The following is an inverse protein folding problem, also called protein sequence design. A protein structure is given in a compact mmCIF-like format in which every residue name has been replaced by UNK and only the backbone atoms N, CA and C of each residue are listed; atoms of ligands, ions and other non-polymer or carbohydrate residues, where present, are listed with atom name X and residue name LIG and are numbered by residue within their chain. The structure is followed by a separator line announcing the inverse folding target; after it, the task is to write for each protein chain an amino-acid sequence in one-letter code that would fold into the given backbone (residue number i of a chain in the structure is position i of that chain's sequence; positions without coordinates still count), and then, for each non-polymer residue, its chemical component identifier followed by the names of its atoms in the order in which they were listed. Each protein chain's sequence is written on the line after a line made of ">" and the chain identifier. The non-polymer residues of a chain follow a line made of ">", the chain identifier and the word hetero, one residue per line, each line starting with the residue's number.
data_IF_757728009323
#
_entry.id   IF_757728009323
#
_cell.length_a   1.000
_cell.length_b   1.000
_cell.length_c   1.000
_cell.angle_alpha   90.00
_cell.angle_beta   90.00
_cell.angle_gamma   90.00
#
_symmetry.space_group_name_H-M   'P 1'
#
loop_
_entity.id
_entity.type
_entity.pdbx_description
1 polymer ?
#
# COMPACT_ATOMS: atom_id res chain seq x y z
N UNK A 1 58.92 -34.73 4.01
CA UNK A 1 59.11 -36.38 3.72
C UNK A 1 57.48 -36.38 3.36
N UNK A 2 56.88 -36.88 1.71
CA UNK A 2 56.22 -37.00 1.06
C UNK A 2 54.81 -36.55 1.51
N UNK A 3 54.18 -36.18 0.36
CA UNK A 3 53.23 -36.74 -0.83
C UNK A 3 52.25 -36.99 -0.77
N UNK A 4 51.35 -36.50 -1.84
CA UNK A 4 51.38 -36.69 -2.83
C UNK A 4 49.93 -36.03 -3.65
N UNK A 5 50.41 -35.35 -4.44
CA UNK A 5 49.75 -34.86 -5.74
C UNK A 5 48.17 -36.03 -6.23
N UNK A 6 47.12 -35.20 -5.86
CA UNK A 6 45.94 -35.71 -7.32
C UNK A 6 45.36 -34.92 -8.30
N UNK A 7 45.73 -34.79 -9.54
CA UNK A 7 44.90 -34.56 -10.58
C UNK A 7 43.57 -35.07 -10.48
N UNK A 8 42.69 -34.63 -10.90
CA UNK A 8 41.76 -34.86 -11.77
C UNK A 8 41.08 -33.61 -12.72
N UNK A 9 41.62 -33.67 -14.10
CA UNK A 9 41.06 -32.88 -15.36
C UNK A 9 39.66 -33.31 -15.87
N UNK A 10 38.94 -32.37 -16.12
CA UNK A 10 37.52 -32.77 -17.04
C UNK A 10 38.00 -31.79 -17.80
N UNK A 11 37.70 -32.54 -18.99
CA UNK A 11 37.64 -31.79 -20.93
C UNK A 11 36.37 -31.75 -21.33
N UNK A 12 36.15 -31.56 -22.60
CA UNK A 12 35.09 -31.65 -23.91
C UNK A 12 33.63 -30.76 -23.31
N UNK A 13 34.10 -29.82 -23.69
CA UNK A 13 33.75 -29.23 -25.41
C UNK A 13 32.33 -30.20 -26.02
N UNK A 14 31.59 -29.53 -26.35
CA UNK A 14 30.37 -30.06 -27.11
C UNK A 14 30.30 -28.71 -27.92
N UNK A 15 30.78 -28.54 -29.01
CA UNK A 15 30.47 -28.01 -30.19
C UNK A 15 28.67 -27.43 -29.94
N UNK A 16 28.17 -26.58 -30.58
CA UNK A 16 27.03 -26.16 -31.56
C UNK A 16 27.25 -25.04 -32.39
N UNK A 17 27.38 -25.93 -33.80
CA UNK A 17 27.63 -25.03 -35.09
C UNK A 17 26.27 -25.01 -35.49
N UNK A 18 26.34 -23.71 -35.90
CA UNK A 18 25.10 -23.32 -37.32
C UNK A 18 24.09 -23.83 -37.84
N UNK A 19 22.74 -23.48 -38.61
CA UNK A 19 22.60 -22.51 -39.40
C UNK A 19 21.18 -22.95 -38.95
N UNK A 20 20.69 -21.57 -39.62
CA UNK A 20 19.48 -21.24 -40.49
C UNK A 20 19.20 -19.63 -40.71
N UNK A 21 19.26 -19.41 -42.01
CA UNK A 21 19.25 -18.08 -42.76
C UNK A 21 17.48 -18.42 -43.22
N UNK A 22 16.38 -17.88 -43.23
CA UNK A 22 15.55 -17.66 -44.07
C UNK A 22 15.16 -15.78 -44.31
N UNK A 23 15.89 -15.66 -45.36
CA UNK A 23 15.36 -14.56 -45.75
C UNK A 23 14.46 -15.12 -47.16
N UNK A 24 13.23 -13.98 -46.91
CA UNK A 24 12.12 -14.10 -47.87
C UNK A 24 11.77 -13.00 -48.67
N UNK A 25 12.01 -12.31 -49.14
CA UNK A 25 11.87 -11.56 -50.37
C UNK A 25 10.94 -12.20 -51.11
N UNK A 26 9.51 -12.30 -52.01
CA UNK A 26 9.46 -12.18 -53.38
C UNK A 26 8.21 -11.11 -53.67
N UNK A 27 8.60 -9.73 -54.49
CA UNK A 27 7.59 -9.19 -54.68
C UNK A 27 6.40 -9.57 -56.14
N UNK A 28 5.36 -9.14 -55.79
CA UNK A 28 4.55 -9.23 -57.52
C UNK A 28 3.89 -7.99 -57.17
N UNK A 29 3.64 -6.88 -57.84
CA UNK A 29 2.95 -6.11 -58.71
C UNK A 29 1.94 -6.93 -60.03
N UNK A 30 0.75 -6.76 -59.64
CA UNK A 30 -0.03 -6.73 -60.61
C UNK A 30 -1.01 -5.56 -60.57
N UNK A 31 -0.95 -4.93 -61.40
CA UNK A 31 -2.18 -3.62 -61.69
C UNK A 31 -3.14 -4.04 -62.93
N UNK A 32 -4.01 -3.14 -62.31
CA UNK A 32 -5.03 -2.13 -63.44
C UNK A 32 -6.22 -3.82 -64.24
N UNK A 33 -7.76 -3.41 -64.04
CA UNK A 33 -8.38 -2.17 -64.27
C UNK A 33 -10.24 -2.68 -64.24
N UNK A 34 -10.60 -1.69 -64.06
CA UNK A 34 -11.85 -0.79 -63.87
C UNK A 34 -13.47 -1.93 -64.44
N UNK A 35 -14.39 -1.74 -63.88
CA UNK A 35 -15.76 -1.68 -64.53
C UNK A 35 -16.13 -1.32 -63.86
N UNK A 36 -17.14 0.02 -63.57
CA UNK A 36 -18.32 0.69 -63.02
C UNK A 36 -19.82 -0.09 -63.51
N UNK A 37 -20.80 -0.02 -62.36
CA UNK A 37 -22.15 -0.03 -62.53
C UNK A 37 -22.47 0.69 -61.59
N UNK A 38 -22.77 1.57 -60.91
CA UNK A 38 -23.85 2.71 -61.21
C UNK A 38 -25.07 2.10 -60.89
N UNK A 39 -25.25 2.34 -59.38
CA UNK A 39 -26.78 2.72 -59.19
C UNK A 39 -26.88 3.91 -57.56
N UNK A 40 -27.21 5.23 -57.88
CA UNK A 40 -27.98 5.92 -57.55
C UNK A 40 -28.17 5.96 -56.17
N UNK A 41 -28.26 6.08 -55.09
CA UNK A 41 -28.78 6.83 -53.94
C UNK A 41 -29.01 8.02 -53.61
N UNK A 42 -29.73 9.33 -53.58
CA UNK A 42 -29.80 10.74 -53.12
C UNK A 42 -29.24 10.63 -51.72
N UNK A 43 -28.18 11.75 -52.26
CA UNK A 43 -28.33 12.55 -50.63
C UNK A 43 -29.34 13.15 -50.27
N UNK A 44 -30.12 13.24 -49.54
CA UNK A 44 -31.40 13.81 -48.60
C UNK A 44 -30.82 14.29 -47.51
N UNK A 45 -29.53 14.68 -46.92
CA UNK A 45 -30.31 15.95 -45.71
C UNK A 45 -31.56 15.76 -44.83
N UNK A 46 -30.80 14.67 -43.93
CA UNK A 46 -32.45 15.09 -42.68
C UNK A 46 -31.18 14.99 -41.40
N UNK A 47 -30.92 16.15 -40.52
CA UNK A 47 -30.25 16.55 -39.25
C UNK A 47 -31.09 15.06 -38.37
N UNK A 48 -30.10 14.17 -37.67
CA UNK A 48 -30.03 14.17 -36.38
C UNK A 48 -28.68 14.41 -35.78
N UNK A 49 -28.10 15.20 -35.29
CA UNK A 49 -27.32 15.30 -34.31
C UNK A 49 -27.59 14.48 -33.22
N UNK A 50 -27.06 13.32 -32.66
CA UNK A 50 -26.97 12.26 -31.98
C UNK A 50 -25.28 13.54 -31.29
N UNK A 51 -25.82 14.69 -30.62
CA UNK A 51 -25.13 14.79 -29.25
C UNK A 51 -25.76 13.87 -28.61
N UNK A 52 -25.14 12.68 -29.08
CA UNK A 52 -24.62 11.64 -27.71
C UNK A 52 -24.41 12.63 -26.55
N UNK A 53 -25.22 12.62 -25.66
CA UNK A 53 -25.10 13.41 -24.43
C UNK A 53 -24.31 12.77 -23.55
N UNK A 54 -22.48 13.16 -24.16
CA UNK A 54 -22.00 12.65 -22.86
C UNK A 54 -22.11 13.22 -21.57
N UNK A 55 -22.49 12.29 -21.03
CA UNK A 55 -22.69 12.16 -19.64
C UNK A 55 -21.58 11.29 -19.24
N UNK A 56 -19.77 12.38 -19.46
CA UNK A 56 -19.33 11.94 -18.60
C UNK A 56 -20.14 11.88 -17.45
N UNK A 57 -20.33 11.07 -16.46
CA UNK A 57 -20.82 10.37 -15.26
C UNK A 57 -18.87 10.81 -15.14
N UNK A 58 -18.89 11.99 -14.13
CA UNK A 58 -17.65 12.36 -13.13
C UNK A 58 -17.69 11.51 -12.87
N UNK A 59 -16.38 10.55 -12.97
CA UNK A 59 -16.07 9.38 -11.87
C UNK A 59 -15.85 9.96 -10.35
N UNK A 60 -15.50 11.47 -10.90
CA UNK A 60 -15.52 11.92 -9.08
C UNK A 60 -16.76 11.66 -8.29
N UNK A 61 -17.49 11.04 -8.33
CA UNK A 61 -18.84 10.89 -7.02
C UNK A 61 -18.98 9.78 -6.73
N UNK A 62 -17.98 9.28 -7.37
CA UNK A 62 -17.63 7.37 -6.02
C UNK A 62 -16.31 7.68 -4.93
N UNK A 63 -15.47 9.05 -4.49
CA UNK A 63 -14.14 8.74 -4.02
C UNK A 63 -13.96 9.61 -3.04
N UNK A 64 -14.89 10.60 -2.64
CA UNK A 64 -14.83 11.29 -1.62
C UNK A 64 -15.42 10.56 -0.27
N UNK A 65 -14.71 9.43 0.87
CA UNK A 65 -14.77 9.04 1.82
C UNK A 65 -14.83 10.03 3.10
N UNK A 66 -15.65 10.17 3.74
CA UNK A 66 -16.05 11.34 4.86
C UNK A 66 -15.11 11.41 5.16
N UNK A 67 -14.06 12.72 5.95
CA UNK A 67 -12.99 12.92 6.84
C UNK A 67 -13.59 12.34 7.61
N UNK A 68 -12.58 11.42 8.83
CA UNK A 68 -12.94 10.80 10.35
C UNK A 68 -12.93 12.15 10.72
N UNK A 69 -13.90 12.79 12.13
CA UNK A 69 -14.30 13.56 12.41
C UNK A 69 -13.58 13.53 13.59
N UNK A 70 -12.72 14.80 14.04
CA UNK A 70 -11.91 15.05 15.65
C UNK A 70 -12.73 13.78 16.81
N UNK A 71 -13.98 13.87 16.46
CA UNK A 71 -14.38 12.74 17.88
C UNK A 71 -14.54 11.48 17.43
N UNK A 72 -14.50 10.70 15.72
CA UNK A 72 -13.92 9.53 15.75
C UNK A 72 -12.81 9.36 15.62
N UNK A 73 -11.65 9.62 16.30
CA UNK A 73 -10.44 9.67 16.39
C UNK A 73 -9.34 9.69 17.50
N UNK A 74 -9.68 8.55 17.78
CA UNK A 74 -8.97 8.49 19.39
C UNK A 74 -8.07 8.93 19.25
N UNK A 75 -6.81 8.63 18.78
CA UNK A 75 -5.46 9.50 18.94
C UNK A 75 -4.78 9.22 17.78
N UNK A 76 -3.40 9.91 17.64
CA UNK A 76 -2.20 9.88 16.58
C UNK A 76 -1.05 9.97 17.84
N UNK A 77 -0.45 8.88 17.88
CA UNK A 77 0.87 9.15 18.29
C UNK A 77 1.96 8.49 17.78
N UNK A 78 3.27 9.29 17.88
CA UNK A 78 4.11 8.69 17.08
C UNK A 78 4.86 8.09 18.50
N UNK A 79 5.73 7.26 18.52
CA UNK A 79 6.97 6.81 19.18
C UNK A 79 8.23 6.60 17.92
N UNK A 80 9.51 7.28 18.41
CA UNK A 80 10.71 7.46 18.15
C UNK A 80 11.51 7.29 19.25
N UNK A 81 13.11 7.58 18.67
CA UNK A 81 13.80 7.47 19.69
C UNK A 81 14.85 8.96 19.52
N UNK A 82 14.41 9.52 20.47
CA UNK A 82 15.28 11.49 20.53
C UNK A 82 16.65 11.04 21.40
N UNK A 83 18.22 11.32 21.01
CA UNK A 83 19.46 11.01 21.73
C UNK A 83 19.59 9.29 22.79
N UNK A 84 19.07 8.44 21.75
CA UNK A 84 18.49 7.26 22.08
C UNK A 84 18.04 7.12 23.76
N UNK A 85 16.93 7.97 23.39
CA UNK A 85 16.08 7.90 24.53
C UNK A 85 14.74 7.85 23.89
N UNK A 86 14.06 6.67 24.68
CA UNK A 86 12.38 6.55 23.99
C UNK A 86 11.37 7.86 24.44
N UNK A 87 11.11 8.15 23.42
CA UNK A 87 9.86 9.18 23.48
C UNK A 87 8.89 8.85 22.61
N UNK A 88 7.59 9.85 23.11
CA UNK A 88 6.22 9.67 22.50
C UNK A 88 5.77 10.91 22.00
N UNK A 89 4.87 11.42 21.28
CA UNK A 89 4.44 12.33 21.12
C UNK A 89 2.94 12.53 20.70
N UNK A 90 2.17 13.26 20.67
CA UNK A 90 0.96 13.18 20.47
C UNK A 90 0.59 13.97 19.47
N UNK A 91 0.42 13.66 17.96
CA UNK A 91 0.36 13.94 16.64
C UNK A 91 -1.12 15.03 16.72
N UNK A 92 -1.30 15.69 15.20
CA UNK A 92 -2.27 16.18 14.58
C UNK A 92 -3.21 14.84 14.37
N UNK A 93 -4.59 15.01 15.21
CA UNK A 93 -5.20 13.74 14.74
C UNK A 93 -5.98 13.98 13.14
N UNK A 94 -5.45 14.98 12.67
CA UNK A 94 -6.27 15.27 10.95
C UNK A 94 -5.39 14.71 10.67
N UNK A 95 -4.34 13.92 10.34
CA UNK A 95 -3.01 12.86 10.29
C UNK A 95 -3.62 11.91 9.99
N UNK A 96 -5.18 11.19 10.72
CA UNK A 96 -5.53 10.05 10.64
C UNK A 96 -6.63 10.49 8.99
N UNK A 97 -6.55 11.53 8.74
CA UNK A 97 -7.14 11.86 6.96
C UNK A 97 -6.51 11.17 5.89
N UNK A 98 -4.86 11.54 6.41
CA UNK A 98 -3.65 11.57 5.14
C UNK A 98 -2.89 10.60 5.34
N UNK A 99 -2.43 9.29 4.95
CA UNK A 99 -1.45 9.20 5.03
C UNK A 99 -0.03 9.20 4.75
N UNK A 100 -0.29 9.92 3.52
CA UNK A 100 1.10 10.88 2.88
C UNK A 100 1.67 11.83 4.04
N UNK A 101 0.35 13.22 4.49
CA UNK A 101 0.89 13.72 5.48
C UNK A 101 1.16 13.04 6.77
N UNK A 102 1.07 12.11 6.90
CA UNK A 102 1.54 11.38 8.51
C UNK A 102 3.10 11.01 8.06
N UNK A 103 2.80 10.20 7.34
CA UNK A 103 4.89 9.68 6.86
C UNK A 103 5.18 10.97 6.71
N UNK A 104 5.02 11.52 5.96
CA UNK A 104 5.83 13.16 5.72
C UNK A 104 6.06 13.70 7.43
N UNK A 105 5.23 13.68 8.21
CA UNK A 105 5.67 13.98 9.31
C UNK A 105 6.16 13.45 10.58
N UNK A 106 6.16 11.77 10.35
CA UNK A 106 7.16 10.80 11.25
C UNK A 106 8.50 10.77 10.24
N UNK A 107 8.78 11.50 8.77
CA UNK A 107 10.47 11.68 9.02
C UNK A 107 10.93 12.96 9.20
N UNK A 108 10.29 13.23 9.58
CA UNK A 108 11.05 14.67 10.34
C UNK A 108 11.35 14.74 12.04
N UNK A 109 11.11 13.38 12.45
CA UNK A 109 11.29 12.69 14.11
C UNK A 109 12.83 12.24 14.13
N UNK A 110 13.27 12.54 14.93
CA UNK A 110 15.17 11.77 15.02
C UNK A 110 14.63 10.37 15.38
N UNK A 111 15.61 9.66 15.12
CA UNK A 111 15.99 7.97 15.79
C UNK A 111 16.80 7.31 14.34
N UNK A 112 17.80 7.13 14.72
CA UNK A 112 18.78 5.61 13.72
C UNK A 112 17.26 4.62 13.61
N UNK A 113 16.43 4.05 14.05
CA UNK A 113 15.38 3.26 14.27
C UNK A 113 14.45 3.24 13.31
N UNK A 114 14.28 4.70 12.65
CA UNK A 114 12.61 5.53 12.56
C UNK A 114 11.71 5.81 13.43
N UNK A 115 10.78 6.33 13.37
CA UNK A 115 9.61 6.61 13.73
C UNK A 115 8.48 5.89 13.37
N UNK A 116 7.56 5.42 14.43
CA UNK A 116 6.32 5.05 13.91
C UNK A 116 5.47 5.49 14.97
N UNK A 117 4.31 5.67 13.45
CA UNK A 117 2.87 6.34 14.00
C UNK A 117 2.10 5.11 14.29
N UNK A 118 1.68 5.18 15.55
CA UNK A 118 -0.13 4.49 16.01
C UNK A 118 -1.28 4.75 16.17
N UNK A 119 -2.32 5.07 15.20
CA UNK A 119 -3.55 5.66 14.87
C UNK A 119 -4.52 4.79 14.96
N UNK A 120 -5.71 5.35 16.47
CA UNK A 120 -6.04 4.44 16.90
C UNK A 120 -7.98 5.17 16.37
N UNK A 121 -8.88 4.51 15.48
CA UNK A 121 -10.12 5.05 15.00
C UNK A 121 -11.48 4.64 15.79
N UNK A 122 -11.96 5.44 16.04
CA UNK A 122 -13.33 4.77 17.06
C UNK A 122 -13.49 3.68 17.57
N UNK A 123 -12.61 3.41 18.26
CA UNK A 123 -12.48 2.14 18.97
C UNK A 123 -12.27 0.96 18.30
N UNK A 124 -12.23 0.65 16.70
CA UNK A 124 -12.86 -0.04 16.10
C UNK A 124 -11.29 -0.90 15.24
N UNK A 125 -11.09 0.10 15.16
CA UNK A 125 -9.61 -0.48 14.10
C UNK A 125 -8.06 0.72 14.22
N UNK A 126 -7.28 -0.01 14.04
CA UNK A 126 -5.93 1.16 14.19
C UNK A 126 -4.96 0.64 12.92
N UNK A 127 -4.37 1.83 12.46
CA UNK A 127 -2.66 1.67 11.85
C UNK A 127 -1.84 2.18 12.47
N UNK A 128 -0.56 1.13 11.89
CA UNK A 128 0.85 1.33 12.41
C UNK A 128 1.67 1.64 11.04
N UNK A 129 2.19 3.02 11.04
CA UNK A 129 2.79 3.31 10.10
C UNK A 129 4.23 3.60 10.85
N UNK A 130 4.90 2.81 9.97
CA UNK A 130 6.99 2.54 10.55
C UNK A 130 7.79 3.68 9.27
N UNK A 131 8.39 4.54 9.63
CA UNK A 131 9.26 5.67 8.51
C UNK A 131 10.53 5.22 8.96
N UNK A 132 11.39 4.96 8.22
CA UNK A 132 13.15 4.30 8.28
C UNK A 132 13.56 4.87 7.24
N UNK A 133 13.91 6.14 7.18
CA UNK A 133 14.58 6.49 6.05
C UNK A 133 14.07 6.86 4.77
N UNK A 134 13.95 6.13 4.09
CA UNK A 134 13.34 6.01 2.50
C UNK A 134 12.00 4.98 2.73
N UNK A 135 12.40 3.80 3.57
CA UNK A 135 11.62 2.79 4.12
C UNK A 135 10.35 3.51 4.72
N UNK A 136 9.45 2.53 3.98
CA UNK A 136 7.92 3.02 4.59
C UNK A 136 7.39 1.69 5.02
N UNK A 137 6.39 1.49 6.32
CA UNK A 137 6.01 -0.48 5.81
C UNK A 137 4.90 0.43 7.05
N UNK A 138 3.16 0.00 6.42
CA UNK A 138 1.89 0.45 6.98
C UNK A 138 1.62 -1.19 7.34
N UNK A 139 0.76 -1.07 8.36
CA UNK A 139 -0.17 -2.24 8.78
C UNK A 139 -1.51 -1.78 9.12
N UNK A 140 -2.47 -2.49 8.78
CA UNK A 140 -3.55 -2.18 9.12
C UNK A 140 -4.65 -3.02 9.64
N UNK A 141 -5.15 -3.05 10.96
CA UNK A 141 -5.55 -4.33 11.32
C UNK A 141 -6.97 -4.91 11.12
N UNK A 142 -7.65 -4.32 10.53
CA UNK A 142 -8.63 -4.89 9.35
C UNK A 142 -8.97 -3.98 8.23
N UNK A 143 -9.17 -4.80 7.29
CA UNK A 143 -9.12 -4.33 6.00
C UNK A 143 -10.56 -3.96 5.74
N UNK A 144 -11.72 -4.38 6.25
CA UNK A 144 -12.80 -3.99 5.62
C UNK A 144 -13.02 -3.00 5.61
N UNK A 145 -12.48 -1.51 6.70
CA UNK A 145 -12.80 -0.31 7.34
C UNK A 145 -12.07 0.18 6.32
N UNK A 146 -11.08 -0.04 5.10
CA UNK A 146 -11.25 0.75 3.67
C UNK A 146 -12.06 1.12 3.11
N UNK A 147 -13.46 0.76 3.48
CA UNK A 147 -14.67 1.19 2.63
C UNK A 147 -15.29 2.20 3.24
N UNK A 148 -14.82 2.58 4.22
CA UNK A 148 -15.57 3.67 5.38
C UNK A 148 -14.98 4.59 5.52
N UNK A 149 -13.61 4.34 5.86
CA UNK A 149 -12.47 5.47 7.03
C UNK A 149 -11.35 5.69 5.37
N UNK A 150 -11.09 6.97 5.47
CA UNK A 150 -10.55 7.32 4.34
C UNK A 150 -8.52 7.20 4.49
N UNK A 151 -8.18 6.82 6.00
CA UNK A 151 -6.79 6.52 6.22
C UNK A 151 -6.46 4.93 5.92
N UNK A 152 -7.23 4.23 5.92
CA UNK A 152 -7.48 2.19 6.26
C UNK A 152 -7.38 2.49 4.35
N UNK A 153 -8.51 2.99 3.58
CA UNK A 153 -7.98 3.42 1.80
C UNK A 153 -7.10 3.55 1.02
N UNK A 154 -6.36 4.93 2.37
CA UNK A 154 -5.35 5.07 1.74
C UNK A 154 -3.75 3.99 2.00
N UNK A 155 -4.51 3.42 3.33
CA UNK A 155 -3.41 1.91 3.25
C UNK A 155 -3.35 1.19 2.34
N UNK A 156 -4.56 0.44 1.90
CA UNK A 156 -4.84 -0.62 0.98
C UNK A 156 -3.89 0.28 -0.32
N UNK A 157 -4.88 1.52 -0.45
CA UNK A 157 -3.66 1.80 -2.07
C UNK A 157 -2.45 1.73 -1.68
N UNK A 158 -1.91 2.45 -0.63
CA UNK A 158 -0.77 2.32 -0.34
C UNK A 158 0.25 1.32 -0.72
N UNK A 159 -0.63 -0.12 -0.46
CA UNK A 159 0.14 -1.70 -0.66
C UNK A 159 -0.53 -1.90 -1.83
N UNK A 160 -1.10 -1.37 -2.81
CA UNK A 160 -1.52 -2.13 -4.03
C UNK A 160 -2.62 -3.16 -3.47
N UNK A 161 -3.26 -3.00 -2.53
CA UNK A 161 -3.86 -4.37 -2.06
C UNK A 161 -5.48 -4.36 -2.46
N UNK A 162 -6.06 -5.27 -2.83
CA UNK A 162 -7.58 -5.12 -3.13
C UNK A 162 -8.63 -4.94 -1.65
N UNK A 163 -8.94 -3.86 -2.09
CA UNK A 163 -10.28 -3.93 -0.25
C UNK A 163 -11.00 -5.26 -0.24
N UNK A 164 -11.33 -5.89 0.63
CA UNK A 164 -12.17 -6.93 0.92
C UNK A 164 -13.31 -6.33 1.00
N UNK A 165 -14.47 -7.47 0.27
CA UNK A 165 -16.30 -6.63 0.70
C UNK A 165 -16.65 -6.19 2.02
N UNK A 166 -17.88 -5.39 2.28
CA UNK A 166 -18.22 -5.14 3.49
C UNK A 166 -18.77 -6.14 4.46
N UNK A 167 -19.11 -7.50 3.85
CA UNK A 167 -19.49 -8.77 4.04
C UNK A 167 -18.83 -10.09 4.27
N UNK A 168 -17.19 -9.33 4.00
CA UNK A 168 -16.19 -10.65 4.24
C UNK A 168 -15.24 -10.84 5.67
N UNK A 169 -14.76 -11.31 6.31
CA UNK A 169 -14.23 -11.36 7.28
C UNK A 169 -13.19 -9.86 7.71
N UNK A 170 -13.31 -9.92 8.87
CA UNK A 170 -12.10 -8.89 9.72
C UNK A 170 -10.43 -9.14 9.67
N UNK A 171 -10.09 -8.82 8.85
CA UNK A 171 -8.82 -9.73 8.16
C UNK A 171 -7.37 -8.31 8.21
N UNK A 172 -6.85 -8.46 9.17
CA UNK A 172 -5.56 -7.60 8.80
C UNK A 172 -4.85 -7.41 7.23
N UNK A 173 -4.08 -5.99 6.92
CA UNK A 173 -3.31 -6.40 6.01
C UNK A 173 -2.29 -5.36 6.22
N UNK A 174 -1.25 -5.39 5.17
CA UNK A 174 0.18 -5.06 5.12
C UNK A 174 1.24 -6.01 5.57
N UNK A 175 2.27 -5.06 6.32
CA UNK A 175 3.43 -5.35 6.78
C UNK A 175 3.45 -5.84 8.41
N UNK A 176 3.16 -7.32 8.55
CA UNK A 176 3.10 -7.99 9.78
C UNK A 176 4.62 -7.84 10.84
N UNK A 177 5.21 -7.73 9.63
CA UNK A 177 7.04 -7.63 10.13
C UNK A 177 7.60 -6.24 10.76
N UNK A 178 6.67 -4.95 10.72
CA UNK A 178 6.84 -3.74 10.74
C UNK A 178 7.74 -3.66 11.91
N UNK A 179 7.51 -4.44 13.72
CA UNK A 179 7.97 -4.23 14.40
C UNK A 179 8.69 -5.69 14.91
N UNK A 180 9.24 -6.57 14.01
CA UNK A 180 9.99 -7.31 14.86
C UNK A 180 11.25 -6.94 14.78
N UNK A 181 12.06 -6.02 14.37
CA UNK A 181 13.62 -5.95 15.10
C UNK A 181 13.27 -4.99 16.15
N UNK A 182 12.22 -4.35 16.75
CA UNK A 182 12.11 -4.23 17.90
C UNK A 182 11.88 -4.89 18.92
N UNK A 183 11.13 -6.70 18.54
CA UNK A 183 10.48 -7.35 19.15
C UNK A 183 9.41 -7.84 19.49
N UNK A 184 8.64 -7.51 19.07
CA UNK A 184 7.26 -7.97 18.64
C UNK A 184 7.08 -8.48 17.03
N UNK A 185 7.15 -9.65 16.99
CA UNK A 185 6.94 -10.70 15.87
C UNK A 185 5.22 -10.87 15.43
N UNK A 186 5.57 -10.81 13.62
CA UNK A 186 4.73 -11.10 12.76
C UNK A 186 3.45 -11.95 14.00
N UNK A 187 3.45 -12.82 14.15
CA UNK A 187 2.28 -13.33 14.95
C UNK A 187 2.03 -13.16 16.36
N UNK A 188 2.82 -11.96 16.90
CA UNK A 188 2.52 -11.51 18.05
C UNK A 188 1.46 -10.44 17.49
N UNK A 189 1.96 -9.63 16.57
CA UNK A 189 1.09 -8.66 15.93
C UNK A 189 -0.36 -8.76 15.64
N UNK A 190 -0.04 -9.92 14.78
CA UNK A 190 -1.45 -10.65 14.43
C UNK A 190 -2.13 -10.95 15.18
N UNK A 191 -1.82 -11.89 16.32
CA UNK A 191 -2.64 -12.33 17.70
C UNK A 191 -3.18 -11.39 18.47
N UNK A 192 -2.57 -10.17 18.47
CA UNK A 192 -3.05 -8.64 18.86
C UNK A 192 -4.28 -8.29 18.31
N UNK A 193 -4.20 -8.13 16.95
CA UNK A 193 -5.31 -7.48 16.20
C UNK A 193 -6.30 -8.38 15.96
N UNK A 194 -5.97 -9.84 15.88
CA UNK A 194 -7.41 -10.77 16.22
C UNK A 194 -8.18 -10.46 17.79
N UNK A 195 -7.85 -9.49 18.62
CA UNK A 195 -8.67 -9.69 20.10
C UNK A 195 -9.59 -9.19 20.00
N UNK A 196 -10.98 -9.29 20.98
CA UNK A 196 -11.89 -8.65 21.13
C UNK A 196 -11.66 -7.93 21.89
N UNK A 197 -11.21 -6.88 21.79
CA UNK A 197 -10.54 -5.63 22.31
C UNK A 197 -10.74 -4.35 21.95
N UNK A 198 -10.95 -3.15 22.44
CA UNK A 198 -10.91 -1.97 21.45
C UNK A 198 -9.71 -1.25 20.86
N UNK A 199 -9.63 -0.65 19.98
CA UNK A 199 -8.24 -0.64 19.35
C UNK A 199 -7.08 0.38 19.88
N UNK A 200 -7.46 1.40 20.71
CA UNK A 200 -6.63 1.63 21.50
C UNK A 200 -6.30 1.03 22.64
N UNK A 201 -6.92 -0.59 23.04
CA UNK A 201 -6.26 -1.40 24.11
C UNK A 201 -5.21 -2.30 23.66
N UNK A 202 -5.82 -2.77 22.06
CA UNK A 202 -4.80 -3.55 21.29
C UNK A 202 -3.23 -2.49 21.14
N UNK A 203 -3.12 -1.53 20.36
CA UNK A 203 -2.29 -0.42 20.51
C UNK A 203 -1.62 -0.22 21.87
N UNK A 204 -1.71 -0.64 23.15
CA UNK A 204 -1.77 -0.08 24.30
C UNK A 204 -0.69 -1.61 24.72
N UNK A 205 -1.23 -2.53 24.20
CA UNK A 205 -0.12 -3.76 24.01
C UNK A 205 0.57 -4.00 23.38
N UNK A 206 0.62 -3.42 22.22
CA UNK A 206 1.73 -2.70 21.08
C UNK A 206 2.79 -2.90 21.60
N UNK A 207 1.91 -0.79 22.03
CA UNK A 207 3.45 -0.05 22.79
C UNK A 207 3.81 -1.05 23.72
N UNK A 208 3.37 -1.52 24.90
CA UNK A 208 3.79 -2.06 25.90
C UNK A 208 4.89 -2.99 25.78
N UNK A 209 4.38 -3.79 24.71
CA UNK A 209 6.06 -4.90 24.05
C UNK A 209 6.76 -4.67 23.32
N UNK A 210 6.57 -3.31 22.92
CA UNK A 210 8.12 -2.54 22.01
C UNK A 210 9.27 -1.73 22.91
N UNK A 211 8.73 -1.80 24.10
CA UNK A 211 8.88 -0.78 25.50
C UNK A 211 8.41 0.49 25.74
N UNK A 212 7.71 0.89 24.71
CA UNK A 212 6.95 2.36 25.17
C UNK A 212 6.01 2.53 25.70
N UNK A 213 4.87 1.94 26.54
CA UNK A 213 3.81 1.75 27.04
C UNK A 213 3.75 2.94 28.55
N UNK A 214 4.20 3.35 28.94
CA UNK A 214 4.43 4.37 29.98
C UNK A 214 4.36 5.63 29.25
N UNK A 215 4.90 5.92 28.35
CA UNK A 215 5.49 7.32 27.59
C UNK A 215 4.33 7.14 26.70
N UNK A 216 3.72 5.92 25.95
CA UNK A 216 2.73 6.30 25.30
C UNK A 216 1.18 6.48 25.55
N UNK A 217 0.93 5.81 26.58
CA UNK A 217 -0.20 6.22 27.72
C UNK A 217 -0.19 7.83 27.78
N UNK A 218 0.92 8.02 28.34
CA UNK A 218 0.98 9.50 28.53
C UNK A 218 0.90 10.13 27.36
N UNK A 219 1.16 10.45 26.41
CA UNK A 219 0.79 10.65 24.84
C UNK A 219 -1.25 10.80 24.85
N UNK A 220 -0.98 9.27 24.39
CA UNK A 220 -2.76 9.21 24.51
C UNK A 220 -3.67 10.14 25.44
N UNK A 221 -3.25 10.15 26.63
CA UNK A 221 -3.78 11.39 27.42
C UNK A 221 -3.96 12.47 27.43
N UNK A 222 -2.71 13.05 25.99
CA UNK A 222 -2.54 14.28 25.97
C UNK A 222 -3.20 14.50 24.52
N UNK A 223 -3.70 13.59 23.70
CA UNK A 223 -4.66 13.66 22.22
C UNK A 223 -5.76 13.87 22.41
N UNK A 224 -6.27 14.81 21.76
CA UNK A 224 -7.41 15.31 22.44
C UNK A 224 -7.80 16.27 22.96
N UNK A 225 -6.87 16.97 23.53
CA UNK A 225 -6.84 18.14 24.45
C UNK A 225 -6.66 19.77 23.43
#
# INVERSE_FOLDING_TARGET
>A
MVGTDRDDEFTDDEDFAASDDVSVDDASDDDVDDLTDSEELDLADDDDFDDGDDDYYSDDDYDDLEDASDDEIDFVVALYADDGERTSAPLDLQLANDLDELIMQLRRLPGDAGAVAMVSIDHQFFVIVRVRGRNVQVFLSDGVEANDWPIARDVADFLGEDIPDVDDDADPMGDFDLLSDVGLSEFDLEAIADLDEDSDEQLSIVARRINFGPIFQRAVENSGR
#
